data_IF_998806375752
#
_entry.id   IF_998806375752
#
_cell.length_a   1.000
_cell.length_b   1.000
_cell.length_c   1.000
_cell.angle_alpha   90.00
_cell.angle_beta   90.00
_cell.angle_gamma   90.00
#
_symmetry.space_group_name_H-M   'P 1'
#
loop_
_entity.id
_entity.type
_entity.pdbx_description
1 polymer ?
#
# COMPACT_ATOMS: atom_id res chain seq x y z
N UNK A 1 41.37 31.40 53.05
CA UNK A 1 40.44 31.22 52.01
C UNK A 1 40.53 29.63 51.94
N UNK A 2 39.48 29.31 52.64
CA UNK A 2 39.45 27.55 52.13
C UNK A 2 37.51 27.86 52.14
N UNK A 3 37.24 27.97 50.81
CA UNK A 3 35.60 27.61 50.36
C UNK A 3 35.10 26.09 50.17
N UNK A 4 34.58 25.39 51.87
CA UNK A 4 34.29 23.88 52.14
C UNK A 4 33.07 24.07 50.82
N UNK A 5 33.15 23.17 49.76
CA UNK A 5 32.29 22.69 49.16
C UNK A 5 31.38 21.92 50.08
N UNK A 6 30.21 22.52 50.65
CA UNK A 6 29.09 21.66 51.33
C UNK A 6 28.37 21.30 50.25
N UNK A 7 28.54 20.47 49.51
CA UNK A 7 27.72 19.32 48.46
C UNK A 7 26.67 18.49 49.87
N UNK A 8 25.38 19.12 48.91
CA UNK A 8 24.41 18.68 50.31
C UNK A 8 24.26 17.15 50.04
N UNK A 9 24.02 16.52 51.21
CA UNK A 9 24.18 14.49 50.78
C UNK A 9 23.21 13.93 49.63
N UNK A 10 22.09 14.89 49.49
CA UNK A 10 21.42 14.34 48.81
C UNK A 10 21.47 14.83 47.00
N UNK A 11 22.44 15.47 46.89
CA UNK A 11 23.10 16.16 45.68
C UNK A 11 24.81 14.78 45.20
N UNK A 12 24.92 14.29 46.36
CA UNK A 12 26.39 13.19 46.09
C UNK A 12 24.99 12.30 46.10
N UNK A 13 24.19 11.61 46.95
CA UNK A 13 23.49 10.48 46.08
C UNK A 13 23.03 10.81 44.80
N UNK A 14 22.25 11.70 44.01
CA UNK A 14 21.96 11.76 43.09
C UNK A 14 23.18 11.75 41.82
N UNK A 15 24.23 12.14 41.98
CA UNK A 15 25.45 12.47 40.96
C UNK A 15 25.81 11.01 41.29
N UNK A 16 25.86 10.49 42.51
CA UNK A 16 26.36 8.84 42.17
C UNK A 16 25.61 7.87 41.86
N UNK A 17 23.82 8.50 41.65
CA UNK A 17 23.33 7.21 41.48
C UNK A 17 23.09 7.49 39.57
N UNK A 18 23.30 8.64 39.10
CA UNK A 18 23.62 9.08 37.60
C UNK A 18 24.98 8.20 37.22
N UNK A 19 25.63 8.65 38.40
CA UNK A 19 27.31 7.88 37.35
C UNK A 19 27.36 6.45 38.10
N UNK A 20 26.37 5.84 38.78
CA UNK A 20 26.11 4.13 38.76
C UNK A 20 24.94 3.69 37.80
N UNK A 21 23.97 4.08 37.79
CA UNK A 21 22.85 3.99 36.56
C UNK A 21 23.36 3.83 34.79
N UNK A 22 23.61 4.91 34.53
CA UNK A 22 24.51 5.14 33.04
C UNK A 22 25.18 4.34 32.75
N UNK A 23 26.57 3.70 33.56
CA UNK A 23 27.10 2.62 33.16
C UNK A 23 26.48 1.02 32.99
N UNK A 24 25.81 1.38 34.16
CA UNK A 24 24.70 0.20 34.50
C UNK A 24 23.70 -0.31 33.14
N UNK A 25 23.02 0.78 32.87
CA UNK A 25 22.38 0.90 31.60
C UNK A 25 23.21 0.33 30.16
N UNK A 26 24.45 0.59 29.72
CA UNK A 26 25.69 0.35 28.87
C UNK A 26 25.88 -1.15 29.05
N UNK A 27 26.12 -1.20 30.32
CA UNK A 27 26.90 -2.77 30.42
C UNK A 27 25.48 -3.46 30.34
N UNK A 28 23.84 -3.24 30.49
CA UNK A 28 23.19 -3.97 30.03
C UNK A 28 22.82 -3.85 28.54
N UNK A 29 23.05 -3.12 27.93
CA UNK A 29 22.60 -2.78 26.59
C UNK A 29 24.08 -3.95 25.67
N UNK A 30 25.35 -3.78 26.40
CA UNK A 30 25.90 -4.55 25.72
C UNK A 30 26.31 -5.88 26.06
N UNK A 31 25.51 -6.68 27.71
CA UNK A 31 25.15 -7.75 27.63
C UNK A 31 24.48 -8.03 26.57
N UNK A 32 23.10 -7.40 26.19
CA UNK A 32 22.06 -7.89 25.60
C UNK A 32 22.85 -8.18 24.44
N UNK A 33 23.58 -7.37 23.38
CA UNK A 33 23.94 -7.25 22.11
C UNK A 33 25.41 -8.73 22.14
N UNK A 34 26.22 -8.99 23.45
CA UNK A 34 26.64 -10.35 23.73
C UNK A 34 25.83 -11.54 23.69
N UNK A 35 24.82 -11.55 24.30
CA UNK A 35 23.91 -12.25 24.24
C UNK A 35 22.87 -13.44 22.96
N UNK A 36 22.98 -11.68 22.22
CA UNK A 36 22.18 -12.09 21.05
C UNK A 36 23.01 -12.44 20.23
N UNK A 37 24.87 -12.38 19.89
CA UNK A 37 25.45 -12.95 18.92
C UNK A 37 25.92 -13.97 19.24
N UNK A 38 25.02 -15.02 20.06
CA UNK A 38 25.71 -16.86 20.28
C UNK A 38 24.26 -17.35 20.03
N UNK A 39 23.17 -17.11 19.99
CA UNK A 39 22.19 -17.92 20.35
C UNK A 39 22.42 -17.66 18.10
N UNK A 40 22.34 -19.13 18.00
CA UNK A 40 21.62 -19.48 16.54
C UNK A 40 20.38 -19.41 16.16
N UNK A 41 19.93 -18.80 16.72
CA UNK A 41 18.23 -18.56 16.21
C UNK A 41 18.67 -17.45 14.96
N UNK A 42 18.56 -18.24 13.75
CA UNK A 42 18.45 -17.59 12.20
C UNK A 42 17.66 -16.50 12.20
N UNK A 43 18.29 -15.10 12.04
CA UNK A 43 17.45 -13.89 11.65
C UNK A 43 15.74 -14.20 11.77
N UNK A 44 15.19 -14.25 13.06
CA UNK A 44 13.39 -14.21 12.67
C UNK A 44 13.66 -13.07 12.05
N UNK A 45 13.04 -12.92 10.79
CA UNK A 45 12.68 -11.97 9.69
C UNK A 45 13.07 -10.35 10.75
N UNK A 46 14.05 -9.40 10.27
CA UNK A 46 13.56 -8.36 10.94
C UNK A 46 12.74 -7.55 10.35
N UNK A 47 11.84 -7.63 10.99
CA UNK A 47 10.31 -6.81 10.66
C UNK A 47 10.54 -5.52 10.53
N UNK A 48 12.06 -4.54 10.73
CA UNK A 48 12.53 -3.66 10.51
C UNK A 48 13.14 -3.38 9.65
N UNK A 49 12.46 -2.83 8.04
CA UNK A 49 13.20 -2.30 7.32
C UNK A 49 13.47 -1.16 7.52
N UNK A 50 14.13 -0.18 8.19
CA UNK A 50 14.61 1.43 7.76
C UNK A 50 14.55 2.12 6.88
N UNK A 51 14.32 1.18 5.26
CA UNK A 51 14.37 1.54 4.22
C UNK A 51 13.02 1.92 3.63
N UNK A 52 12.07 2.18 3.86
CA UNK A 52 10.62 2.62 3.34
C UNK A 52 10.01 1.43 2.91
N UNK A 53 10.24 0.15 3.60
CA UNK A 53 9.54 -0.91 3.36
C UNK A 53 7.71 -1.06 4.10
N UNK A 54 7.30 -0.09 4.38
CA UNK A 54 6.38 0.75 4.80
C UNK A 54 5.08 0.48 3.54
N UNK A 55 5.43 0.76 2.72
CA UNK A 55 4.78 0.91 0.84
C UNK A 55 4.21 -0.81 0.35
N UNK A 56 4.52 -1.74 1.09
CA UNK A 56 4.57 -3.26 1.17
C UNK A 56 4.18 -4.01 1.69
N UNK A 57 3.31 -3.37 2.96
CA UNK A 57 2.58 -4.01 4.07
C UNK A 57 1.81 -2.91 4.32
N UNK A 58 0.05 -3.96 4.25
CA UNK A 58 -0.86 -2.73 4.45
C UNK A 58 -2.31 -3.94 4.29
N UNK A 59 -2.26 -4.46 5.94
CA UNK A 59 -3.30 -5.37 6.40
C UNK A 59 -4.22 -4.01 7.31
N UNK A 60 -5.17 -4.41 6.65
CA UNK A 60 -6.55 -3.35 7.49
C UNK A 60 -6.57 -3.66 9.32
N UNK A 61 -5.58 -4.26 9.51
CA UNK A 61 -5.83 -4.84 11.34
C UNK A 61 -5.27 -3.44 11.65
N UNK A 62 -5.11 -2.25 11.76
CA UNK A 62 -5.03 -1.28 12.56
C UNK A 62 -4.91 0.02 11.31
N UNK A 63 -5.95 0.56 12.11
CA UNK A 63 -6.43 2.10 11.50
C UNK A 63 -7.51 2.81 12.46
N UNK A 64 -6.19 4.05 13.11
CA UNK A 64 -6.43 4.91 14.57
C UNK A 64 -7.52 5.69 13.37
N UNK A 65 -9.17 5.52 13.70
CA UNK A 65 -10.24 6.57 13.30
C UNK A 65 -9.76 7.97 13.39
N UNK A 66 -9.03 8.31 14.60
CA UNK A 66 -8.90 9.80 14.94
C UNK A 66 -7.64 9.71 14.14
N UNK A 67 -6.42 9.43 13.24
CA UNK A 67 -5.81 9.63 12.39
C UNK A 67 -5.72 9.22 11.19
N UNK A 68 -7.14 8.75 10.51
CA UNK A 68 -7.67 8.87 9.19
C UNK A 68 -6.42 7.92 8.57
N UNK A 69 -7.13 7.40 6.98
CA UNK A 69 -5.74 6.69 6.77
C UNK A 69 -5.36 6.80 5.49
N UNK A 70 -4.63 5.99 5.11
CA UNK A 70 -3.97 6.34 3.54
C UNK A 70 -5.15 6.74 2.75
N UNK A 71 -6.87 5.77 3.61
CA UNK A 71 -7.90 6.16 3.12
C UNK A 71 -9.07 6.85 3.64
N UNK A 72 -8.31 8.47 4.47
CA UNK A 72 -8.64 9.28 4.46
C UNK A 72 -8.08 10.42 3.74
N UNK A 73 -8.69 11.21 2.85
CA UNK A 73 -7.93 12.08 1.87
C UNK A 73 -7.98 13.17 2.52
N UNK A 74 -8.74 13.64 3.60
CA UNK A 74 -8.75 14.67 4.76
C UNK A 74 -7.61 14.87 5.67
N UNK A 75 -6.94 13.73 5.32
CA UNK A 75 -5.76 13.63 6.26
C UNK A 75 -4.13 13.74 6.06
N UNK A 76 -3.01 13.94 6.55
CA UNK A 76 -2.12 13.70 5.62
C UNK A 76 -1.55 12.77 5.93
N UNK A 77 -0.97 11.56 4.64
CA UNK A 77 -0.58 10.83 4.54
C UNK A 77 1.11 10.49 5.20
N UNK A 78 1.18 11.77 5.50
CA UNK A 78 3.26 11.11 6.10
C UNK A 78 3.00 10.03 7.08
N UNK A 79 1.48 10.53 7.95
CA UNK A 79 1.50 10.33 9.69
C UNK A 79 0.72 8.31 9.28
N UNK A 80 0.43 8.22 8.47
CA UNK A 80 -0.13 6.58 8.29
C UNK A 80 1.21 5.76 8.15
N UNK A 81 2.31 6.31 6.98
CA UNK A 81 3.20 5.62 7.12
C UNK A 81 4.08 4.81 8.52
N UNK A 82 4.02 5.42 9.04
CA UNK A 82 4.67 5.09 10.61
C UNK A 82 3.47 4.15 11.31
N UNK A 83 2.17 3.36 10.79
CA UNK A 83 1.22 2.76 11.56
C UNK A 83 1.35 1.23 11.60
N UNK A 84 1.72 0.80 10.73
CA UNK A 84 1.36 -0.76 11.27
C UNK A 84 3.07 -1.41 11.71
N UNK A 85 3.66 -0.34 12.11
CA UNK A 85 4.76 -1.29 12.87
C UNK A 85 3.97 -1.48 14.27
N UNK A 86 2.89 -0.64 14.91
CA UNK A 86 2.29 -0.83 16.44
C UNK A 86 1.42 -2.30 16.68
N UNK A 87 1.03 -2.84 15.56
CA UNK A 87 1.00 -4.84 15.41
C UNK A 87 2.03 -5.14 14.96
N UNK A 88 3.23 -5.23 14.14
CA UNK A 88 4.40 -5.58 14.08
C UNK A 88 5.73 -5.11 14.47
N UNK A 89 5.40 -3.87 15.43
CA UNK A 89 6.33 -3.19 16.37
C UNK A 89 6.41 -3.65 18.11
N UNK A 90 6.57 -4.89 17.97
CA UNK A 90 6.31 -5.64 19.31
C UNK A 90 6.91 -4.73 20.66
N UNK A 91 6.82 -3.19 20.90
CA UNK A 91 7.47 -2.42 21.57
C UNK A 91 6.68 -0.77 21.65
N UNK A 92 6.17 -0.64 22.97
CA UNK A 92 5.21 0.21 23.23
C UNK A 92 6.75 1.53 23.42
N UNK A 93 6.50 2.82 22.65
CA UNK A 93 7.52 3.75 22.96
C UNK A 93 7.01 4.94 24.36
N UNK A 94 7.51 4.82 25.46
CA UNK A 94 7.28 5.95 26.24
C UNK A 94 8.14 6.89 26.08
N UNK A 95 7.30 8.35 25.86
CA UNK A 95 8.02 9.52 25.57
C UNK A 95 8.45 10.52 27.05
N UNK A 96 9.56 9.86 27.65
CA UNK A 96 10.10 10.16 28.89
C UNK A 96 10.86 11.87 28.57
N UNK A 97 10.69 12.51 28.49
CA UNK A 97 11.37 13.94 27.63
C UNK A 97 12.66 13.86 27.79
N UNK A 98 13.22 12.53 27.52
CA UNK A 98 14.93 12.76 26.67
C UNK A 98 15.09 12.05 25.39
N UNK A 99 14.15 11.33 24.98
CA UNK A 99 13.85 10.45 23.97
C UNK A 99 12.96 9.33 23.79
N UNK A 100 12.26 8.73 22.76
CA UNK A 100 11.83 7.67 23.18
C UNK A 100 12.07 6.44 23.87
N UNK A 101 11.55 5.90 24.92
CA UNK A 101 12.16 4.77 25.34
C UNK A 101 11.04 3.71 25.16
N UNK A 102 11.50 2.48 24.70
CA UNK A 102 10.81 1.26 24.46
C UNK A 102 10.08 0.77 25.03
N UNK A 103 9.12 0.49 25.59
CA UNK A 103 8.85 -0.58 27.16
C UNK A 103 8.58 -1.72 26.20
N UNK A 104 8.64 -3.42 25.86
CA UNK A 104 8.19 -4.23 25.96
C UNK A 104 6.87 -4.56 26.45
N UNK A 105 5.89 -4.89 25.16
CA UNK A 105 4.52 -5.31 25.56
C UNK A 105 4.67 -5.98 27.02
N UNK A 106 2.77 -5.50 27.00
CA UNK A 106 2.28 -6.56 28.48
C UNK A 106 2.73 -8.29 27.97
N UNK A 107 3.65 -9.03 28.52
CA UNK A 107 3.62 -10.19 27.79
C UNK A 107 3.35 -11.40 27.84
N UNK A 108 1.75 -11.28 27.25
CA UNK A 108 0.58 -12.39 26.54
C UNK A 108 0.57 -11.60 25.13
N UNK A 109 0.86 -11.08 24.96
CA UNK A 109 0.36 -10.61 23.14
C UNK A 109 1.70 -10.81 22.56
N UNK A 110 2.54 -10.45 22.68
CA UNK A 110 3.98 -10.84 22.29
C UNK A 110 4.14 -12.16 21.79
N UNK A 111 4.16 -12.98 23.38
CA UNK A 111 3.81 -14.40 23.57
C UNK A 111 2.79 -15.18 22.32
N UNK A 112 2.12 -14.46 22.21
CA UNK A 112 0.82 -15.67 21.23
C UNK A 112 1.41 -15.40 19.89
N UNK A 113 1.90 -13.98 19.08
CA UNK A 113 2.53 -13.52 17.61
C UNK A 113 3.36 -14.61 17.74
N UNK A 114 4.10 -14.83 19.03
CA UNK A 114 5.55 -15.25 18.18
C UNK A 114 5.46 -17.04 18.47
N UNK A 115 4.42 -17.34 18.97
CA UNK A 115 3.65 -18.56 19.05
C UNK A 115 3.48 -18.83 17.95
N UNK A 116 2.67 -17.87 17.03
CA UNK A 116 2.11 -17.94 15.74
C UNK A 116 2.85 -18.27 14.96
N UNK A 117 3.64 -17.33 14.64
CA UNK A 117 4.74 -17.19 13.59
C UNK A 117 5.69 -18.25 14.06
N UNK A 118 6.11 -18.83 15.01
CA UNK A 118 6.96 -19.73 15.87
C UNK A 118 6.72 -21.03 14.92
N UNK A 119 5.62 -21.20 15.03
CA UNK A 119 5.28 -23.00 14.58
C UNK A 119 5.19 -23.43 13.03
N UNK A 120 6.09 -23.74 12.65
CA UNK A 120 7.06 -24.57 11.65
C UNK A 120 6.05 -25.94 11.24
N UNK A 121 4.33 -25.64 11.81
CA UNK A 121 3.25 -26.77 10.99
C UNK A 121 3.43 -27.04 9.80
N UNK A 122 2.73 -27.85 9.30
CA UNK A 122 2.33 -28.01 8.05
C UNK A 122 1.34 -27.34 7.82
N UNK A 123 1.03 -26.02 7.35
CA UNK A 123 0.21 -25.10 7.51
C UNK A 123 -0.75 -25.25 6.53
N UNK A 124 -1.82 -25.92 6.75
CA UNK A 124 -3.03 -25.54 6.05
C UNK A 124 -3.98 -23.97 6.13
N UNK A 125 -2.83 -23.44 5.36
CA UNK A 125 -3.80 -22.07 4.41
C UNK A 125 -5.12 -21.52 4.78
N UNK A 126 -5.76 -20.90 5.52
CA UNK A 126 -6.89 -20.61 4.99
C UNK A 126 -7.53 -19.54 4.62
N UNK A 127 -8.48 -19.27 3.75
CA UNK A 127 -9.09 -17.84 3.06
C UNK A 127 -8.85 -16.50 4.00
N UNK A 128 -8.48 -15.75 3.64
CA UNK A 128 -8.26 -14.60 4.57
C UNK A 128 -7.20 -14.57 5.83
N UNK A 129 -6.40 -15.31 6.00
CA UNK A 129 -4.88 -15.48 6.85
C UNK A 129 -4.41 -14.38 6.29
N UNK A 130 -3.88 -13.49 6.93
CA UNK A 130 -2.53 -13.16 6.92
C UNK A 130 -0.94 -13.70 6.49
N UNK A 131 -0.62 -13.63 5.95
CA UNK A 131 1.09 -14.61 5.99
C UNK A 131 2.08 -13.39 5.79
N UNK A 132 3.45 -13.77 5.98
CA UNK A 132 4.17 -13.27 6.14
C UNK A 132 5.39 -13.84 5.14
N UNK A 133 6.22 -12.84 4.15
CA UNK A 133 7.26 -13.55 2.90
C UNK A 133 8.10 -12.16 3.05
N UNK A 134 8.70 -12.97 2.23
CA UNK A 134 10.31 -12.17 1.86
C UNK A 134 9.78 -11.86 0.05
N UNK A 135 9.33 -10.78 -0.42
CA UNK A 135 10.25 -11.04 -1.45
C UNK A 135 10.93 -9.82 -2.49
N UNK A 136 11.34 -10.08 -3.44
CA UNK A 136 12.11 -9.31 -4.13
C UNK A 136 11.86 -8.34 -5.21
N UNK A 137 11.53 -7.35 -4.85
CA UNK A 137 10.88 -6.22 -5.21
C UNK A 137 11.98 -5.14 -6.67
N UNK A 138 13.09 -5.46 -6.30
CA UNK A 138 14.30 -4.74 -7.70
C UNK A 138 15.43 -5.29 -7.25
N UNK A 139 16.80 -5.25 -8.16
CA UNK A 139 17.66 -6.38 -8.07
C UNK A 139 18.23 -6.11 -7.10
N UNK A 140 18.39 -7.02 -5.97
CA UNK A 140 19.27 -7.01 -4.87
C UNK A 140 18.57 -5.86 -3.80
N UNK A 141 17.10 -5.73 -3.82
CA UNK A 141 16.10 -5.27 -2.85
C UNK A 141 15.32 -6.32 -2.59
N UNK A 142 15.12 -6.89 -1.13
CA UNK A 142 14.68 -8.06 -0.64
C UNK A 142 13.91 -7.16 0.21
N UNK A 143 12.12 -7.11 0.62
CA UNK A 143 11.77 -7.01 1.36
C UNK A 143 10.16 -7.64 2.04
N UNK A 144 10.00 -7.72 3.68
CA UNK A 144 8.89 -7.97 3.62
C UNK A 144 8.05 -7.69 3.88
N UNK A 145 6.87 -8.47 3.01
CA UNK A 145 5.54 -8.55 2.53
C UNK A 145 4.73 -9.14 3.47
N UNK A 146 3.73 -8.38 4.12
CA UNK A 146 2.16 -8.72 4.98
C UNK A 146 0.87 -8.83 3.88
N UNK A 147 0.70 -9.72 3.73
CA UNK A 147 -0.85 -9.88 2.86
C UNK A 147 -1.95 -10.98 3.22
N UNK A 148 -2.88 -10.77 2.67
CA UNK A 148 -3.94 -11.62 3.00
C UNK A 148 -4.18 -12.96 1.58
N UNK A 149 -4.37 -14.01 2.11
CA UNK A 149 -4.67 -15.10 1.53
C UNK A 149 -5.89 -14.97 0.62
N UNK A 150 -6.05 -14.78 -0.20
CA UNK A 150 -7.60 -14.61 -1.27
C UNK A 150 -7.73 -15.66 -1.67
N UNK A 151 -7.01 -17.04 -2.49
CA UNK A 151 -6.96 -18.20 -3.02
C UNK A 151 -5.96 -19.35 -2.82
N UNK A 152 -6.18 -20.64 -2.73
CA UNK A 152 -5.02 -21.76 -2.40
C UNK A 152 -4.72 -22.67 -3.75
N UNK A 153 -4.24 -23.37 -3.82
CA UNK A 153 -4.07 -24.77 -4.56
C UNK A 153 -5.39 -24.77 -5.59
N UNK A 154 -5.68 -24.87 -6.57
CA UNK A 154 -6.28 -25.38 -7.48
C UNK A 154 -7.66 -24.21 -7.70
N UNK A 155 -7.34 -23.24 -7.18
CA UNK A 155 -8.59 -21.81 -6.40
C UNK A 155 -8.45 -21.30 -8.08
N UNK A 156 -9.44 -20.75 -8.78
CA UNK A 156 -9.46 -19.69 -9.96
C UNK A 156 -9.74 -18.49 -8.74
N UNK A 157 -9.06 -17.66 -9.39
CA UNK A 157 -9.29 -16.07 -9.47
C UNK A 157 -9.35 -15.24 -10.25
N UNK A 158 -10.22 -14.10 -10.27
CA UNK A 158 -10.87 -13.48 -11.93
C UNK A 158 -11.13 -12.17 -11.07
N UNK A 159 -10.60 -10.88 -11.12
CA UNK A 159 -11.00 -9.59 -10.77
C UNK A 159 -12.28 -9.22 -12.39
N UNK A 160 -13.23 -8.58 -11.55
CA UNK A 160 -14.33 -8.07 -12.66
C UNK A 160 -15.66 -6.92 -12.00
N UNK A 161 -15.40 -5.66 -12.34
CA UNK A 161 -16.29 -4.71 -12.43
C UNK A 161 -15.86 -4.45 -10.72
N UNK A 162 -14.56 -4.79 -10.67
CA UNK A 162 -14.13 -4.18 -8.85
C UNK A 162 -14.44 -4.86 -8.00
N UNK A 163 -14.89 -6.19 -8.28
CA UNK A 163 -14.95 -7.02 -7.17
C UNK A 163 -13.75 -8.21 -7.98
N UNK A 164 -13.86 -9.15 -6.51
CA UNK A 164 -12.80 -10.13 -6.21
C UNK A 164 -13.71 -11.44 -6.44
N UNK A 165 -13.65 -12.57 -7.19
CA UNK A 165 -14.27 -13.72 -7.61
C UNK A 165 -12.93 -15.11 -7.09
N UNK A 166 -13.33 -15.71 -6.55
CA UNK A 166 -12.84 -16.94 -6.16
C UNK A 166 -13.80 -18.49 -6.55
N UNK A 167 -13.04 -19.30 -7.68
CA UNK A 167 -13.89 -20.13 -8.02
C UNK A 167 -15.28 -20.04 -8.81
N UNK A 168 -15.42 -18.81 -9.38
CA UNK A 168 -16.76 -18.15 -9.89
C UNK A 168 -17.49 -17.22 -9.23
N UNK A 169 -17.45 -17.53 -7.56
CA UNK A 169 -18.19 -16.50 -6.47
C UNK A 169 -17.61 -15.53 -5.97
N UNK A 170 -18.40 -14.47 -6.01
CA UNK A 170 -17.94 -13.40 -5.29
C UNK A 170 -17.75 -13.45 -3.81
N UNK A 171 -16.47 -12.76 -3.35
CA UNK A 171 -16.18 -13.11 -2.14
C UNK A 171 -16.56 -12.03 -1.16
N UNK A 172 -16.66 -12.13 0.30
CA UNK A 172 -16.91 -11.13 0.67
C UNK A 172 -15.19 -10.40 1.42
N UNK A 173 -15.42 -8.76 1.44
CA UNK A 173 -14.26 -8.54 1.73
C UNK A 173 -14.19 -7.25 2.79
N UNK A 174 -15.02 -7.59 3.72
CA UNK A 174 -15.40 -6.43 4.54
C UNK A 174 -13.87 -6.02 5.49
N UNK A 175 -12.76 -6.07 4.98
CA UNK A 175 -11.84 -5.57 5.66
C UNK A 175 -11.24 -4.43 4.50
N UNK A 176 -11.76 -4.48 3.21
CA UNK A 176 -11.80 -3.30 2.52
C UNK A 176 -12.49 -1.89 2.84
N UNK A 177 -11.70 -0.65 2.56
CA UNK A 177 -12.04 0.85 2.70
C UNK A 177 -13.89 0.55 2.33
N UNK A 178 -14.05 0.19 0.74
CA UNK A 178 -14.57 0.65 -0.40
C UNK A 178 -15.06 -0.83 -1.03
N UNK A 179 -16.63 -1.33 -0.95
CA UNK A 179 -16.84 -1.86 -1.93
C UNK A 179 -16.24 -1.66 -3.46
N UNK A 180 -16.56 -2.58 -4.32
CA UNK A 180 -15.76 -2.66 -5.29
C UNK A 180 -14.30 -2.14 -5.91
N UNK A 181 -13.72 -1.83 -4.74
CA UNK A 181 -12.74 -1.35 -4.93
C UNK A 181 -11.58 -2.51 -5.32
N UNK A 182 -11.86 -3.31 -5.85
CA UNK A 182 -10.74 -4.37 -6.19
C UNK A 182 -10.26 -4.80 -7.84
N UNK A 183 -9.26 -3.88 -7.95
CA UNK A 183 -8.91 -3.79 -9.49
C UNK A 183 -7.31 -4.94 -9.33
N UNK A 184 -6.70 -5.10 -10.65
CA UNK A 184 -4.72 -5.68 -10.69
C UNK A 184 -4.23 -4.77 -10.44
N UNK A 185 -4.28 -3.60 -9.27
CA UNK A 185 -3.73 -2.44 -8.78
C UNK A 185 -3.06 -1.15 -9.80
N UNK A 186 -3.01 -0.27 -9.20
CA UNK A 186 -3.11 0.89 -10.41
C UNK A 186 -1.48 1.72 -10.45
N UNK A 187 -0.83 1.27 -9.01
CA UNK A 187 0.83 2.16 -9.16
C UNK A 187 1.53 1.59 -9.72
N UNK A 188 2.12 0.31 -9.89
CA UNK A 188 2.91 -0.96 -10.10
C UNK A 188 2.50 -0.99 -11.33
N UNK A 189 3.74 -2.22 -12.17
CA UNK A 189 3.85 -2.31 -13.09
C UNK A 189 2.77 -2.83 -14.38
N UNK A 190 2.23 -1.55 -15.79
CA UNK A 190 1.38 -1.79 -16.45
C UNK A 190 1.13 -3.01 -17.42
N UNK A 191 2.22 -4.12 -16.91
CA UNK A 191 2.27 -5.37 -17.46
C UNK A 191 1.82 -6.46 -15.79
N UNK A 192 1.06 -6.15 -15.65
CA UNK A 192 0.28 -7.17 -14.34
C UNK A 192 0.20 -8.19 -14.65
N UNK A 193 0.24 -9.30 -13.87
CA UNK A 193 0.33 -10.84 -13.74
C UNK A 193 -0.82 -11.53 -13.97
N UNK A 194 -1.99 -10.68 -13.45
CA UNK A 194 -3.46 -11.03 -13.85
C UNK A 194 -4.03 -9.89 -14.36
N UNK A 195 -4.88 -9.53 -15.50
CA UNK A 195 -5.74 -8.39 -15.32
C UNK A 195 -7.11 -8.41 -15.29
N UNK A 196 -7.92 -7.26 -15.94
CA UNK A 196 -9.18 -7.55 -15.30
C UNK A 196 -10.22 -8.81 -16.13
N UNK A 197 -11.46 -9.61 -15.48
CA UNK A 197 -11.54 -10.48 -16.29
C UNK A 197 -11.05 -11.52 -16.91
N UNK A 198 -9.39 -11.30 -16.79
CA UNK A 198 -8.77 -12.69 -16.74
C UNK A 198 -8.84 -13.61 -15.59
N UNK A 199 -8.86 -15.28 -15.88
CA UNK A 199 -9.18 -15.99 -14.76
C UNK A 199 -7.33 -16.83 -14.83
N UNK A 200 -7.25 -17.07 -13.29
CA UNK A 200 -5.65 -17.42 -13.24
C UNK A 200 -6.07 -18.63 -12.55
N UNK A 201 -5.66 -20.09 -12.45
CA UNK A 201 -5.41 -21.18 -11.74
C UNK A 201 -4.50 -21.18 -10.55
N UNK A 202 -4.52 -21.16 -9.35
CA UNK A 202 -3.31 -20.85 -8.37
C UNK A 202 -3.02 -22.43 -8.45
N UNK A 203 -1.66 -22.27 -8.59
CA UNK A 203 -0.83 -24.24 -8.80
C UNK A 203 -0.78 -24.56 -7.54
N UNK A 204 -0.39 -25.84 -7.04
CA UNK A 204 -0.64 -26.47 -6.06
C UNK A 204 0.63 -26.17 -5.60
N UNK A 205 0.58 -26.41 -3.95
CA UNK A 205 1.17 -25.73 -2.74
C UNK A 205 1.33 -24.11 -3.24
N UNK A 206 0.60 -23.38 -3.78
CA UNK A 206 0.95 -22.09 -4.18
C UNK A 206 -0.45 -21.28 -3.42
N UNK A 207 0.35 -20.00 -2.76
CA UNK A 207 -1.50 -18.82 -2.50
C UNK A 207 -1.19 -18.17 -3.33
N UNK A 208 -2.46 -17.34 -4.18
CA UNK A 208 -2.66 -16.16 -4.26
C UNK A 208 -2.56 -14.79 -3.13
N UNK A 209 -1.96 -14.02 -2.88
CA UNK A 209 -2.54 -13.51 -2.28
C UNK A 209 -2.40 -11.54 -2.27
N UNK A 210 -3.54 -10.96 -1.50
CA UNK A 210 -3.63 -9.44 -1.81
C UNK A 210 -3.64 -8.29 -0.35
N UNK A 211 -3.13 -7.27 -0.81
CA UNK A 211 -2.97 -6.48 0.30
C UNK A 211 -4.60 -5.78 0.12
N UNK A 212 -4.63 -4.91 1.09
CA UNK A 212 -5.76 -4.74 1.75
C UNK A 212 -6.35 -3.04 1.42
N UNK A 213 -4.90 -2.62 1.04
CA UNK A 213 -5.00 -0.96 0.41
C UNK A 213 -4.57 -1.61 -0.68
N UNK A 214 -5.40 -1.69 -1.50
CA UNK A 214 -6.03 -2.57 -2.91
C UNK A 214 -5.34 -1.50 -3.90
N UNK A 215 -5.48 -0.57 -3.62
CA UNK A 215 -4.87 0.81 -5.10
C UNK A 215 -3.45 0.55 -4.93
N UNK A 216 -2.76 0.66 -3.59
CA UNK A 216 -1.38 0.90 -3.30
C UNK A 216 -0.44 -0.58 -3.02
N UNK A 217 -1.13 -1.68 -3.23
CA UNK A 217 -0.61 -3.16 -2.53
C UNK A 217 0.39 -3.51 -4.09
N UNK A 218 1.77 -3.81 -4.09
CA UNK A 218 2.45 -4.71 -4.54
C UNK A 218 2.50 -6.17 -4.07
N UNK A 219 1.51 -6.86 -5.03
CA UNK A 219 0.88 -8.35 -4.69
C UNK A 219 0.78 -9.32 -5.93
N UNK A 220 -0.12 -10.05 -5.48
CA UNK A 220 -0.26 -11.24 -6.56
C UNK A 220 -0.69 -10.59 -7.81
N UNK A 221 -1.07 -9.03 -7.90
CA UNK A 221 -1.70 -8.88 -9.18
C UNK A 221 -0.59 -8.48 -10.09
N UNK A 222 0.69 -8.38 -9.43
CA UNK A 222 1.88 -8.06 -9.95
C UNK A 222 3.12 -9.22 -10.09
N UNK A 223 3.06 -9.86 -8.97
CA UNK A 223 4.48 -10.72 -8.64
C UNK A 223 3.69 -12.27 -9.06
N UNK A 224 2.89 -12.42 -9.24
CA UNK A 224 2.23 -14.12 -9.12
C UNK A 224 2.12 -14.43 -7.80
N UNK A 225 1.59 -16.18 -8.03
CA UNK A 225 1.64 -16.64 -6.65
C UNK A 225 2.71 -16.95 -5.88
N UNK A 226 2.80 -16.78 -4.68
CA UNK A 226 3.57 -17.22 -3.56
C UNK A 226 3.70 -18.44 -3.04
N UNK A 227 4.99 -19.26 -3.39
CA UNK A 227 5.02 -20.79 -2.49
C UNK A 227 4.72 -20.67 -1.22
N UNK A 228 4.08 -21.71 -0.63
CA UNK A 228 3.74 -21.98 0.82
C UNK A 228 5.12 -22.48 1.64
N UNK A 229 6.11 -22.94 0.75
CA UNK A 229 7.51 -22.94 1.39
C UNK A 229 8.43 -21.59 1.90
N UNK A 230 7.86 -20.53 1.59
CA UNK A 230 7.89 -18.92 1.06
C UNK A 230 7.50 -18.22 2.53
N UNK A 231 6.61 -19.08 3.24
CA UNK A 231 5.75 -18.44 4.18
C UNK A 231 6.76 -18.48 5.18
N UNK A 232 6.93 -17.11 5.92
CA UNK A 232 7.95 -17.33 7.39
C UNK A 232 7.11 -16.93 8.18
N UNK A 233 5.37 -17.06 8.01
CA UNK A 233 5.25 -16.80 9.18
C UNK A 233 3.21 -16.11 8.75
N UNK A 234 2.20 -16.52 9.33
CA UNK A 234 0.84 -16.44 9.18
C UNK A 234 0.22 -16.20 10.44
N UNK A 235 -0.83 -15.10 10.31
CA UNK A 235 -2.02 -14.48 11.42
C UNK A 235 -3.31 -15.60 10.97
N UNK A 236 -3.91 -16.29 11.88
CA UNK A 236 -5.44 -16.72 10.59
C UNK A 236 -6.27 -16.11 11.30
N UNK A 237 -7.39 -16.09 10.10
CA UNK A 237 -8.69 -15.08 9.99
C UNK A 237 -9.02 -14.96 11.83
N UNK A 238 -9.71 -16.21 12.28
CA UNK A 238 -10.24 -16.21 13.54
C UNK A 238 -9.69 -15.13 14.72
N UNK A 239 -8.12 -14.87 14.70
CA UNK A 239 -7.38 -14.06 15.47
C UNK A 239 -7.69 -12.78 15.22
N UNK A 240 -8.08 -12.27 13.96
CA UNK A 240 -8.46 -11.07 13.28
C UNK A 240 -9.31 -10.64 13.76
N UNK A 241 -10.68 -11.04 14.22
CA UNK A 241 -12.03 -10.60 14.83
C UNK A 241 -11.79 -9.57 15.82
N UNK A 242 -10.71 -10.33 16.77
CA UNK A 242 -10.55 -9.39 17.70
C UNK A 242 -9.92 -7.93 17.12
N UNK A 243 -9.49 -7.47 15.92
CA UNK A 243 -9.14 -6.73 15.12
C UNK A 243 -10.18 -6.27 14.37
N UNK A 244 -11.00 -7.15 13.98
CA UNK A 244 -11.93 -6.65 12.58
C UNK A 244 -12.80 -5.17 13.25
N UNK A 245 -12.98 -5.08 14.37
CA UNK A 245 -13.61 -3.27 14.97
C UNK A 245 -12.66 -2.65 14.22
N UNK A 246 -11.51 -2.77 13.69
CA UNK A 246 -10.32 -1.52 12.94
C UNK A 246 -10.38 -1.84 11.77
N UNK A 247 -11.39 -2.62 11.35
CA UNK A 247 -11.61 -2.82 10.09
C UNK A 247 -12.09 -1.90 8.83
N UNK A 248 -11.62 -1.24 7.97
CA UNK A 248 -12.67 -0.21 7.23
C UNK A 248 -13.93 -0.38 6.98
N UNK A 249 -14.35 0.24 7.51
CA UNK A 249 -16.41 0.33 6.85
C UNK A 249 -16.19 -0.01 5.30
N UNK A 250 -16.89 -0.88 4.82
CA UNK A 250 -17.10 -1.26 3.62
C UNK A 250 -17.93 -0.59 2.84
N UNK A 251 -17.59 0.92 2.75
CA UNK A 251 -18.40 1.74 1.90
C UNK A 251 -18.71 1.55 0.47
N UNK A 252 -19.82 1.95 0.41
CA UNK A 252 -20.11 2.27 -1.02
C UNK A 252 -19.46 3.43 -1.89
N UNK A 253 -18.62 2.99 -2.79
CA UNK A 253 -18.13 3.69 -3.58
C UNK A 253 -18.85 4.99 -4.21
N UNK A 254 -18.60 6.04 -4.21
CA UNK A 254 -19.63 6.84 -5.43
C UNK A 254 -18.51 6.88 -6.88
N UNK A 255 -18.80 6.55 -7.88
CA UNK A 255 -18.18 6.18 -8.61
C UNK A 255 -17.96 7.69 -9.47
N UNK A 256 -16.92 8.00 -9.96
CA UNK A 256 -16.54 8.96 -10.52
C UNK A 256 -17.01 9.09 -12.38
N UNK A 257 -17.38 10.23 -12.81
CA UNK A 257 -18.15 10.26 -13.81
C UNK A 257 -17.53 11.76 -14.54
N UNK A 258 -18.06 11.70 -15.38
CA UNK A 258 -17.35 12.82 -16.69
C UNK A 258 -17.82 14.71 -15.97
N UNK A 259 -18.93 14.60 -15.09
CA UNK A 259 -19.31 15.78 -14.44
C UNK A 259 -18.52 16.60 -13.25
N UNK A 260 -17.69 15.14 -12.48
CA UNK A 260 -16.21 15.27 -11.63
C UNK A 260 -15.49 16.12 -12.26
N UNK A 261 -15.37 16.06 -13.46
CA UNK A 261 -14.04 16.42 -14.19
C UNK A 261 -13.19 18.09 -14.01
N UNK A 262 -14.55 19.16 -13.27
CA UNK A 262 -14.00 20.63 -12.67
C UNK A 262 -13.54 20.54 -11.51
N UNK A 263 -14.09 19.70 -10.31
CA UNK A 263 -13.89 19.27 -9.00
C UNK A 263 -12.19 18.33 -8.92
N UNK A 264 -11.88 17.50 -9.93
CA UNK A 264 -10.58 16.99 -10.04
C UNK A 264 -10.01 18.33 -10.25
N UNK A 265 -9.95 19.22 -11.63
CA UNK A 265 -9.09 20.07 -11.94
C UNK A 265 -8.71 20.92 -10.85
N UNK A 266 -9.60 21.78 -9.83
CA UNK A 266 -9.76 22.33 -8.66
C UNK A 266 -9.02 21.68 -7.75
N UNK A 267 -8.58 20.23 -7.39
CA UNK A 267 -8.11 19.61 -6.68
C UNK A 267 -6.80 19.76 -7.27
N UNK A 268 -6.33 19.22 -8.50
CA UNK A 268 -5.10 19.28 -8.89
C UNK A 268 -3.99 20.64 -9.18
N UNK A 269 -5.37 21.80 -9.08
CA UNK A 269 -4.70 23.32 -9.53
C UNK A 269 -4.45 24.01 -7.94
N UNK A 270 -5.11 23.08 -6.79
CA UNK A 270 -4.55 23.33 -5.32
C UNK A 270 -3.58 22.45 -5.03
N UNK A 271 -3.07 21.57 -5.22
CA UNK A 271 -1.93 20.44 -4.92
C UNK A 271 -0.39 22.01 -5.85
N UNK A 272 -0.54 22.04 -7.10
CA UNK A 272 -0.22 23.21 -8.20
C UNK A 272 0.28 24.25 -7.14
N UNK A 273 -0.04 24.90 -7.16
CA UNK A 273 -0.17 26.19 -6.04
C UNK A 273 0.26 26.39 -4.91
N UNK A 274 0.60 24.89 -4.25
CA UNK A 274 1.38 24.65 -2.50
C UNK A 274 2.86 24.45 -3.28
N UNK A 275 2.67 23.86 -4.73
CA UNK A 275 4.01 23.77 -5.26
C UNK A 275 4.92 24.87 -6.31
N UNK A 276 4.17 26.12 -5.85
CA UNK A 276 4.47 27.22 -6.62
C UNK A 276 4.22 27.09 -8.49
N UNK A 277 3.31 26.08 -8.79
CA UNK A 277 3.06 25.99 -10.16
C UNK A 277 1.81 27.07 -10.73
N UNK A 278 2.02 27.10 -12.09
CA UNK A 278 0.88 27.70 -12.67
C UNK A 278 -0.65 26.28 -12.63
N UNK A 279 -2.01 27.33 -12.79
CA UNK A 279 -2.75 26.49 -12.69
C UNK A 279 -3.41 25.76 -14.20
N UNK A 280 -3.86 24.63 -14.76
CA UNK A 280 -4.52 23.52 -15.68
C UNK A 280 -5.85 24.45 -16.05
N UNK A 281 -5.75 24.11 -17.40
CA UNK A 281 -7.09 24.28 -17.94
C UNK A 281 -7.69 23.70 -18.84
N UNK A 282 -8.76 22.95 -18.65
CA UNK A 282 -9.60 22.14 -19.90
C UNK A 282 -9.05 22.03 -21.10
N UNK A 283 -8.48 20.69 -21.69
CA UNK A 283 -8.38 21.03 -23.05
C UNK A 283 -9.64 20.32 -24.08
N UNK A 284 -10.34 20.55 -24.35
CA UNK A 284 -11.50 20.24 -24.87
C UNK A 284 -11.12 19.62 -26.50
N UNK A 285 -10.06 19.86 -26.95
CA UNK A 285 -10.01 19.66 -28.25
C UNK A 285 -9.16 18.15 -28.20
N UNK A 286 -9.09 17.81 -26.84
CA UNK A 286 -7.87 16.56 -27.01
C UNK A 286 -9.07 15.26 -26.26
N UNK A 287 -10.32 15.94 -25.79
CA UNK A 287 -10.95 15.22 -24.91
C UNK A 287 -11.71 13.95 -26.03
N UNK A 288 -11.68 13.91 -27.39
CA UNK A 288 -12.15 12.93 -28.26
C UNK A 288 -10.75 11.87 -28.48
N UNK A 289 -9.73 12.67 -28.73
CA UNK A 289 -8.92 11.57 -28.93
C UNK A 289 -8.13 10.60 -27.78
N UNK A 290 -8.38 11.50 -26.27
CA UNK A 290 -8.07 10.63 -24.85
C UNK A 290 -8.83 9.29 -24.82
N UNK A 291 -10.42 10.18 -25.09
CA UNK A 291 -11.62 9.34 -25.01
C UNK A 291 -11.61 8.25 -25.93
N UNK A 292 -10.89 7.78 -27.10
CA UNK A 292 -10.97 6.81 -28.18
C UNK A 292 -10.09 6.10 -27.75
N UNK A 293 -8.14 6.80 -27.08
CA UNK A 293 -7.25 5.89 -26.81
C UNK A 293 -8.07 4.97 -25.50
N UNK A 294 -8.46 5.50 -24.50
CA UNK A 294 -8.87 4.85 -23.18
C UNK A 294 -9.60 3.72 -23.83
N UNK A 295 -10.98 3.70 -24.34
CA UNK A 295 -11.78 3.05 -25.19
C UNK A 295 -11.12 1.85 -25.88
N UNK A 296 -10.34 2.15 -26.52
CA UNK A 296 -9.56 1.19 -27.66
C UNK A 296 -8.78 0.29 -26.37
N UNK A 297 -7.75 1.20 -25.14
CA UNK A 297 -7.16 0.14 -24.46
C UNK A 297 -7.90 -0.73 -23.64
N UNK A 298 -9.04 -0.26 -23.11
CA UNK A 298 -9.50 -0.97 -22.22
C UNK A 298 -10.98 -2.13 -23.33
N UNK A 299 -11.05 -2.41 -24.24
CA UNK A 299 -11.31 -2.98 -25.06
C UNK A 299 -10.47 -3.83 -25.30
N UNK A 300 -9.79 -3.95 -25.43
CA UNK A 300 -8.44 -4.80 -25.69
C UNK A 300 -7.29 -4.87 -25.29
N UNK A 301 -7.66 -4.73 -23.34
CA UNK A 301 -6.76 -5.29 -22.26
C UNK A 301 -5.44 -4.76 -22.72
N UNK A 302 -5.11 -3.66 -23.22
CA UNK A 302 -3.91 -2.75 -23.55
C UNK A 302 -3.67 -1.37 -22.95
N UNK A 303 -3.65 -1.73 -22.13
CA UNK A 303 -3.40 -0.17 -21.16
C UNK A 303 -2.02 -0.09 -20.84
N UNK A 304 -1.10 -0.29 -21.58
CA UNK A 304 0.56 0.10 -21.56
C UNK A 304 0.61 1.30 -22.74
N UNK A 305 1.72 2.05 -22.42
CA UNK A 305 1.71 2.92 -23.35
C UNK A 305 2.74 2.49 -24.48
N UNK A 306 2.97 1.48 -24.96
CA UNK A 306 3.40 0.60 -26.22
C UNK A 306 2.65 -0.26 -26.11
N UNK A 307 0.98 -0.10 -26.81
CA UNK A 307 -0.19 -1.37 -26.96
C UNK A 307 0.29 -2.18 -28.17
N UNK A 308 0.18 -3.55 -28.33
CA UNK A 308 0.42 -4.17 -29.31
C UNK A 308 -0.97 -4.01 -30.26
N UNK A 309 -2.08 -3.90 -29.74
CA UNK A 309 -3.25 -4.31 -30.77
C UNK A 309 -2.95 -2.80 -31.63
N UNK A 310 -3.21 -2.74 -32.72
CA UNK A 310 -3.25 -1.88 -34.07
C UNK A 310 -4.16 -0.40 -33.93
N UNK A 311 -5.11 -1.14 -33.35
CA UNK A 311 -6.47 0.04 -33.16
C UNK A 311 -5.91 1.18 -31.90
N UNK A 312 -5.75 -0.06 -31.25
CA UNK A 312 -5.07 1.38 -29.65
C UNK A 312 -3.70 2.05 -30.59
N UNK A 313 -2.46 1.05 -31.01
CA UNK A 313 -1.69 2.06 -31.03
C UNK A 313 -2.19 2.97 -32.56
N UNK A 314 -2.94 3.12 -33.16
CA UNK A 314 -3.88 4.60 -33.87
C UNK A 314 -4.57 5.36 -32.66
N UNK A 315 -5.12 4.67 -32.12
CA UNK A 315 -5.94 5.57 -31.44
C UNK A 315 -4.86 6.48 -30.39
N UNK A 316 -3.75 6.19 -30.16
CA UNK A 316 -2.29 6.62 -29.11
C UNK A 316 -1.72 7.88 -29.69
N UNK A 317 -1.54 7.28 -31.15
CA UNK A 317 -0.93 8.15 -32.11
C UNK A 317 -1.51 9.43 -32.12
N UNK A 318 -2.98 9.37 -32.36
CA UNK A 318 -3.93 10.62 -32.23
C UNK A 318 -3.53 11.64 -31.05
N UNK A 319 -3.69 10.71 -29.96
CA UNK A 319 -3.12 11.69 -28.54
C UNK A 319 -2.16 11.81 -28.25
N UNK A 320 -1.06 11.55 -29.01
CA UNK A 320 0.63 11.74 -29.03
C UNK A 320 0.76 12.59 -30.35
N UNK A 321 0.01 13.38 -31.18
CA UNK A 321 -0.30 14.28 -32.05
C UNK A 321 -0.81 15.69 -31.46
N UNK A 322 -1.24 15.88 -30.70
CA UNK A 322 -1.71 16.58 -29.51
C UNK A 322 -0.23 17.26 -28.69
N UNK A 323 0.77 16.27 -28.74
CA UNK A 323 2.15 16.37 -27.66
C UNK A 323 1.67 16.66 -26.17
N UNK A 324 0.74 15.20 -25.77
CA UNK A 324 0.83 15.30 -24.43
C UNK A 324 1.82 15.12 -23.41
N UNK A 325 2.32 15.74 -21.97
CA UNK A 325 3.15 15.48 -21.43
C UNK A 325 2.84 14.40 -20.44
N UNK A 326 1.93 14.20 -20.03
CA UNK A 326 1.65 12.94 -19.39
C UNK A 326 0.45 12.12 -20.04
N UNK A 327 0.37 10.73 -20.09
CA UNK A 327 -0.67 9.61 -20.59
C UNK A 327 -0.72 9.16 -19.63
N UNK A 328 -1.59 8.76 -18.84
CA UNK A 328 -2.16 7.70 -17.50
C UNK A 328 -2.95 7.58 -17.89
N UNK A 329 -3.41 5.81 -17.97
CA UNK A 329 -4.46 5.04 -18.30
C UNK A 329 -4.40 4.22 -16.68
N UNK A 330 -5.68 4.07 -15.96
CA UNK A 330 -5.57 3.47 -14.99
C UNK A 330 -7.16 2.33 -15.33
N UNK A 331 -6.71 1.01 -15.23
CA UNK A 331 -7.69 0.36 -15.08
C UNK A 331 -8.67 0.66 -13.81
N UNK A 332 -10.14 0.24 -14.02
CA UNK A 332 -10.94 0.29 -12.99
C UNK A 332 -11.83 1.95 -12.84
N UNK A 333 -12.93 1.83 -11.97
CA UNK A 333 -13.83 2.60 -11.54
C UNK A 333 -13.24 2.92 -10.00
N UNK A 334 -13.00 4.35 -10.04
CA UNK A 334 -12.70 4.77 -8.61
C UNK A 334 -13.81 5.67 -8.18
N UNK A 335 -13.88 6.42 -7.19
CA UNK A 335 -14.39 7.41 -6.73
C UNK A 335 -13.26 8.72 -6.95
N UNK A 336 -13.98 9.77 -6.64
CA UNK A 336 -13.10 10.95 -6.25
C UNK A 336 -12.05 11.11 -5.72
N UNK A 337 -12.64 10.34 -4.13
CA UNK A 337 -11.82 10.53 -2.99
C UNK A 337 -10.51 9.30 -3.65
N UNK A 338 -10.50 8.35 -4.29
CA UNK A 338 -9.46 7.36 -4.83
C UNK A 338 -8.55 8.12 -5.72
N UNK A 339 -9.13 8.95 -6.71
CA UNK A 339 -7.80 9.31 -7.49
C UNK A 339 -7.66 10.85 -6.98
N UNK A 340 -7.76 11.32 -5.72
CA UNK A 340 -7.34 12.22 -5.25
C UNK A 340 -6.12 11.97 -4.52
N UNK A 341 -6.19 10.66 -4.00
CA UNK A 341 -5.08 10.10 -3.24
C UNK A 341 -4.54 9.90 -4.53
N UNK A 342 -3.96 9.08 -5.70
CA UNK A 342 -3.89 8.92 -6.60
C UNK A 342 -3.12 10.04 -7.03
N UNK A 343 -3.30 11.21 -7.58
CA UNK A 343 -3.01 11.91 -7.72
C UNK A 343 -2.11 12.96 -6.72
N UNK A 344 -2.13 12.69 -5.62
CA UNK A 344 -1.62 13.45 -4.94
C UNK A 344 -0.28 12.47 -4.12
N UNK A 345 -0.21 11.21 -4.62
CA UNK A 345 0.99 10.43 -4.41
C UNK A 345 1.93 10.63 -5.53
N UNK A 346 1.34 10.57 -6.95
CA UNK A 346 2.19 10.97 -8.27
C UNK A 346 2.79 12.60 -8.00
N UNK A 347 2.12 13.36 -7.79
CA UNK A 347 2.58 14.78 -7.51
C UNK A 347 3.59 15.31 -6.38
N UNK A 348 3.23 14.59 -5.63
CA UNK A 348 4.18 14.93 -4.45
C UNK A 348 5.72 14.49 -5.18
N UNK A 349 5.98 13.47 -5.57
CA UNK A 349 6.76 12.97 -6.31
C UNK A 349 7.50 13.64 -7.44
N UNK A 350 8.63 14.56 -7.15
CA UNK A 350 8.91 15.42 -8.20
C UNK A 350 8.94 15.30 -9.59
N UNK A 351 9.40 14.36 -10.11
CA UNK A 351 9.30 13.87 -11.33
C UNK A 351 8.48 12.86 -12.01
N UNK A 352 6.80 13.35 -11.05
CA UNK A 352 5.78 12.62 -12.25
C UNK A 352 5.42 13.26 -13.23
N UNK A 353 4.83 12.80 -14.17
CA UNK A 353 4.15 13.47 -15.86
C UNK A 353 3.28 14.28 -15.19
N UNK A 354 2.15 13.80 -14.25
CA UNK A 354 1.43 14.91 -13.88
C UNK A 354 1.58 16.13 -13.07
N UNK A 355 2.87 16.03 -12.33
CA UNK A 355 3.50 17.01 -11.77
C UNK A 355 4.60 17.78 -12.45
N UNK A 356 4.32 17.68 -13.86
CA UNK A 356 5.39 18.32 -14.40
C UNK A 356 4.71 19.69 -14.51
N UNK A 357 5.56 20.37 -14.61
CA UNK A 357 6.08 22.23 -14.52
C UNK A 357 5.69 23.19 -15.57
N UNK A 358 5.73 22.32 -16.85
CA UNK A 358 5.79 22.87 -17.82
C UNK A 358 3.93 22.60 -18.79
N UNK A 359 3.00 21.50 -17.56
CA UNK A 359 1.78 21.44 -18.06
C UNK A 359 0.96 23.05 -17.96
N UNK A 360 0.04 23.26 -18.78
CA UNK A 360 -1.20 23.84 -19.26
C UNK A 360 -2.34 23.94 -18.98
N UNK A 361 -2.36 22.62 -19.56
CA UNK A 361 -3.27 21.93 -19.86
C UNK A 361 -3.94 20.34 -19.35
N UNK A 362 -5.09 20.19 -19.42
CA UNK A 362 -5.52 18.91 -18.90
C UNK A 362 -6.85 17.95 -19.22
N UNK A 363 -6.85 16.86 -19.37
CA UNK A 363 -7.75 16.09 -20.20
C UNK A 363 -8.21 15.31 -19.58
N UNK A 364 -9.31 14.99 -19.17
CA UNK A 364 -9.78 13.31 -18.19
C UNK A 364 -11.32 12.97 -18.98
N UNK A 365 -11.23 11.61 -18.98
CA UNK A 365 -12.31 10.77 -19.52
C UNK A 365 -12.42 9.82 -18.75
N UNK A 366 -13.39 9.15 -18.05
CA UNK A 366 -13.97 7.71 -18.10
C UNK A 366 -14.84 6.78 -18.70
N UNK A 367 -14.06 5.53 -18.88
CA UNK A 367 -15.10 4.47 -19.72
C UNK A 367 -15.27 3.10 -19.16
N UNK A 368 -16.79 2.67 -19.72
CA UNK A 368 -17.04 1.56 -18.77
C UNK A 368 -17.94 0.36 -20.40
N UNK A 369 -17.77 -0.25 -20.12
CA UNK A 369 -18.25 -1.32 -21.40
C UNK A 369 -18.27 -2.95 -20.55
N UNK A 370 -19.23 -3.35 -21.16
CA UNK A 370 -19.43 -4.93 -21.12
C UNK A 370 -19.00 -5.86 -22.18
N UNK A 371 -17.85 -6.69 -22.19
CA UNK A 371 -17.33 -7.59 -23.25
C UNK A 371 -17.67 -8.93 -22.73
N UNK A 372 -18.29 -10.09 -23.76
CA UNK A 372 -18.62 -11.15 -23.44
C UNK A 372 -18.49 -11.40 -21.85
N UNK A 373 -19.88 -10.83 -21.19
CA UNK A 373 -19.69 -10.79 -19.92
C UNK A 373 -19.17 -10.63 -18.84
N UNK A 374 -17.75 -10.00 -19.59
CA UNK A 374 -17.09 -9.43 -18.47
C UNK A 374 -16.78 -7.20 -18.45
N UNK A 375 -17.28 -6.86 -17.51
CA UNK A 375 -17.59 -5.59 -16.77
C UNK A 375 -16.49 -4.70 -16.86
N UNK A 376 -15.69 -4.04 -17.91
CA UNK A 376 -14.21 -3.81 -18.03
C UNK A 376 -14.50 -1.73 -18.03
N UNK A 377 -13.76 -1.59 -17.54
CA UNK A 377 -13.28 -0.49 -17.38
C UNK A 377 -12.29 0.29 -16.84
N UNK A 378 -12.08 2.07 -17.05
CA UNK A 378 -11.19 2.76 -16.69
C UNK A 378 -11.17 3.94 -16.97
N UNK A 379 -10.47 4.77 -16.80
CA UNK A 379 -9.81 6.20 -16.71
C UNK A 379 -8.64 6.40 -17.38
N UNK A 380 -8.86 7.38 -17.62
CA UNK A 380 -7.69 8.36 -18.70
C UNK A 380 -7.24 9.88 -17.99
N UNK A 381 -6.20 10.25 -17.69
CA UNK A 381 -5.47 11.28 -17.30
C UNK A 381 -4.92 11.76 -17.61
N UNK A 382 -4.63 12.69 -19.10
CA UNK A 382 -3.46 13.51 -19.50
C UNK A 382 -3.01 15.12 -19.53
N UNK A 383 -2.10 15.20 -19.59
CA UNK A 383 -1.62 16.62 -19.07
C UNK A 383 -0.66 16.98 -20.60
N UNK A 384 -1.18 18.31 -20.87
CA UNK A 384 -0.21 19.11 -22.03
C UNK A 384 0.28 20.43 -21.58
N UNK A 385 1.33 20.48 -22.64
CA UNK A 385 1.68 22.20 -22.91
C UNK A 385 0.68 23.10 -23.14
#
# INVERSE_FOLDING_TARGET
MSKRFNLNLNKVIHIVLILLLVPLSILISSFYESIDGKTTFKKTAQFFANDGSAFYMYPSLYWPVDKGGYDDGSKDPTVVDKMIFDVFDLRKGVNGGFGVQFIPFSAPYRFQLEKIFGSKQIVNFNYGDLVVFNKEVSKNDVRVFIQRVIAKDGDKVRFENGYLLVNGKRIDEPYLWKDQSTYSGIFYSQDKFIKSCEEITVPMNHLFVLGDNRIFSFDSTDFGTVSKSEILGYLPKDYQTILSKHWLKNNKINILKEEDTNELLTYINQIRQKKGRQNLTIFSDSNIPVNNYLKTAIENNNLSNTPKNPATQKALQEVLSKNPISITLIEGIYDLDTYKRYLYFEMENKNTQEANIDASKFAFSTYKTEINGCTKSGTIIATFK
#
